data_IF_663292139416
#
_entry.id   IF_663292139416
#
_cell.length_a   1.000
_cell.length_b   1.000
_cell.length_c   1.000
_cell.angle_alpha   90.00
_cell.angle_beta   90.00
_cell.angle_gamma   90.00
#
_symmetry.space_group_name_H-M   'P 1'
#
loop_
_entity.id
_entity.type
_entity.pdbx_description
1 polymer ?
#
# COMPACT_ATOMS: atom_id res chain seq x y z
N UNK A 1 -6.11 6.51 -13.55
CA UNK A 1 -5.90 5.29 -13.55
C UNK A 1 -4.68 5.34 -14.20
N UNK A 2 -3.18 4.68 -13.63
CA UNK A 2 -1.91 4.60 -14.03
C UNK A 2 -2.16 3.71 -15.68
N UNK A 3 -1.31 4.08 -16.53
CA UNK A 3 -1.62 4.08 -17.77
C UNK A 3 -0.81 2.34 -18.22
N UNK A 4 0.07 2.27 -17.15
CA UNK A 4 1.39 1.34 -17.44
C UNK A 4 1.48 1.34 -15.78
N UNK A 5 1.27 -0.59 -15.66
CA UNK A 5 1.91 -1.18 -14.60
C UNK A 5 2.83 -2.31 -15.13
N UNK A 6 4.08 -2.39 -14.09
CA UNK A 6 4.78 -1.17 -12.61
C UNK A 6 4.35 0.03 -12.67
N UNK A 7 3.81 0.68 -11.44
CA UNK A 7 3.88 2.12 -11.67
C UNK A 7 5.44 2.73 -10.74
N UNK A 8 5.71 3.55 -11.71
CA UNK A 8 6.92 4.49 -11.50
C UNK A 8 7.23 5.73 -10.84
N UNK A 9 8.25 6.37 -10.18
CA UNK A 9 7.88 7.18 -9.27
C UNK A 9 7.73 8.24 -10.60
N UNK A 10 8.03 8.41 -12.10
CA UNK A 10 8.31 9.28 -12.94
C UNK A 10 6.89 9.04 -13.42
N UNK A 11 5.63 8.31 -13.28
CA UNK A 11 4.52 8.46 -14.05
C UNK A 11 3.44 9.47 -13.53
N UNK A 12 2.64 10.07 -14.20
CA UNK A 12 2.16 10.89 -14.06
C UNK A 12 0.88 10.56 -12.83
N UNK A 13 1.11 11.97 -11.76
CA UNK A 13 0.25 11.59 -10.43
C UNK A 13 -0.70 12.43 -11.23
N UNK A 14 -1.57 11.83 -11.15
CA UNK A 14 -3.45 12.40 -11.30
C UNK A 14 -4.67 11.48 -10.15
N UNK A 15 -4.37 12.24 -9.24
CA UNK A 15 -5.13 11.88 -7.72
C UNK A 15 -6.62 12.09 -8.05
N UNK A 16 -7.29 10.61 -7.86
CA UNK A 16 -8.76 11.20 -8.27
C UNK A 16 -9.96 10.88 -7.16
N UNK A 17 -9.26 11.17 -6.09
CA UNK A 17 -10.04 11.63 -4.71
C UNK A 17 -9.34 12.47 -3.84
N UNK A 18 -9.95 13.27 -2.90
CA UNK A 18 -9.25 14.68 -1.65
C UNK A 18 -7.96 13.39 -0.84
N UNK A 19 -8.23 12.53 -0.45
CA UNK A 19 -6.80 11.98 0.23
C UNK A 19 -5.46 11.79 -0.53
N UNK A 20 -5.95 10.84 -2.17
CA UNK A 20 -4.93 11.13 -2.95
C UNK A 20 -4.36 12.49 -3.50
N UNK A 21 -5.39 13.53 -3.57
CA UNK A 21 -4.31 14.98 -3.49
C UNK A 21 -3.94 16.11 -2.43
N UNK A 22 -4.47 15.28 -1.38
CA UNK A 22 -3.47 16.01 -0.26
C UNK A 22 -2.01 15.02 0.22
N UNK A 23 -2.08 14.58 -0.60
CA UNK A 23 -0.98 12.99 -0.20
C UNK A 23 0.19 14.18 -1.37
N UNK A 24 -0.08 14.06 -2.49
CA UNK A 24 0.36 15.20 -3.58
C UNK A 24 1.20 16.21 -3.22
N UNK A 25 0.05 17.30 -2.54
CA UNK A 25 0.51 18.62 -2.06
C UNK A 25 1.20 18.13 -1.05
N UNK A 26 1.55 17.32 -0.19
CA UNK A 26 2.31 17.36 0.52
C UNK A 26 3.74 17.22 0.28
N UNK A 27 3.79 16.39 -0.82
CA UNK A 27 4.94 16.01 -1.98
C UNK A 27 5.63 17.39 -2.76
N UNK A 28 4.54 18.31 -2.99
CA UNK A 28 4.92 19.37 -3.84
C UNK A 28 5.32 20.61 -2.52
N UNK A 29 4.79 20.51 -1.93
CA UNK A 29 5.37 21.26 -0.58
C UNK A 29 6.79 20.77 0.00
N UNK A 30 6.89 19.80 0.20
CA UNK A 30 8.61 19.38 0.76
C UNK A 30 9.53 19.99 -0.74
N UNK A 31 8.82 19.56 -1.55
CA UNK A 31 9.80 20.01 -3.37
C UNK A 31 9.90 21.44 -2.83
N UNK A 32 9.08 22.12 -3.13
CA UNK A 32 8.91 24.18 -3.05
C UNK A 32 9.65 24.42 -1.91
N UNK A 33 10.08 23.83 -0.36
CA UNK A 33 10.58 23.94 0.70
C UNK A 33 12.08 23.68 0.37
N UNK A 34 12.23 22.53 0.22
CA UNK A 34 13.54 22.07 -0.75
C UNK A 34 14.49 22.85 -1.43
N UNK A 35 13.59 23.78 -2.82
CA UNK A 35 14.18 24.60 -3.28
C UNK A 35 14.51 26.09 -2.84
N UNK A 36 13.73 25.99 -1.56
CA UNK A 36 13.71 27.75 -1.11
C UNK A 36 15.24 27.98 -0.09
N UNK A 37 15.25 26.28 0.45
CA UNK A 37 15.89 26.24 1.46
C UNK A 37 16.80 25.57 1.73
N UNK A 38 17.83 25.49 2.59
CA UNK A 38 18.43 23.88 2.94
C UNK A 38 17.95 22.62 3.43
N UNK A 39 17.47 22.20 2.81
CA UNK A 39 15.93 21.35 3.26
C UNK A 39 16.13 19.87 2.53
N UNK A 40 15.97 18.98 3.12
CA UNK A 40 16.39 17.45 2.39
C UNK A 40 15.13 16.74 2.57
N UNK A 41 14.44 15.57 2.02
CA UNK A 41 13.74 14.73 1.99
C UNK A 41 13.58 13.42 1.30
N UNK A 42 13.04 12.87 1.97
CA UNK A 42 12.73 11.32 1.30
C UNK A 42 11.07 11.09 1.52
N UNK A 43 10.13 10.97 0.38
CA UNK A 43 9.09 10.97 0.58
C UNK A 43 8.66 9.49 -0.24
N UNK A 44 8.14 8.48 0.95
CA UNK A 44 7.94 6.98 0.65
C UNK A 44 6.97 7.06 -0.07
N UNK A 45 6.23 6.84 -1.38
CA UNK A 45 5.12 6.60 -1.29
C UNK A 45 4.89 4.70 -1.50
N UNK A 46 4.36 4.48 -0.19
CA UNK A 46 4.12 3.16 0.14
C UNK A 46 2.62 2.76 -0.34
N UNK A 47 2.54 1.41 -0.88
CA UNK A 47 1.63 0.61 -1.61
C UNK A 47 0.72 0.16 -0.37
N UNK A 48 0.20 -1.09 -0.61
CA UNK A 48 -0.95 -1.79 0.45
C UNK A 48 -0.03 -1.91 1.85
N UNK A 49 -0.34 -1.09 3.04
CA UNK A 49 0.74 -1.81 4.02
C UNK A 49 -0.08 -3.21 5.20
N UNK A 50 0.45 -3.75 4.99
CA UNK A 50 0.43 -5.64 5.92
C UNK A 50 0.62 -5.71 7.13
N UNK A 51 0.56 -6.96 7.46
CA UNK A 51 1.10 -7.57 9.00
C UNK A 51 1.40 -6.47 10.24
N UNK A 52 1.92 -7.27 11.04
CA UNK A 52 2.13 -6.88 12.42
C UNK A 52 3.45 -6.56 12.94
N UNK A 53 3.75 -6.67 13.84
CA UNK A 53 4.96 -6.60 14.43
C UNK A 53 5.20 -7.87 15.24
N UNK A 54 5.97 -8.82 14.30
CA UNK A 54 6.17 -10.01 14.48
C UNK A 54 6.28 -10.78 16.22
N UNK A 55 6.62 -9.99 16.76
CA UNK A 55 6.72 -10.29 18.60
C UNK A 55 5.28 -9.98 18.97
N UNK A 56 4.45 -9.41 18.68
CA UNK A 56 3.00 -8.81 18.87
C UNK A 56 2.99 -7.50 19.64
N UNK A 57 4.34 -7.42 19.30
CA UNK A 57 3.99 -5.74 20.53
C UNK A 57 3.09 -4.71 20.42
N UNK A 58 3.07 -4.41 18.29
CA UNK A 58 1.89 -3.69 18.19
C UNK A 58 1.63 -3.92 16.85
N UNK A 59 0.36 -3.65 16.52
CA UNK A 59 -0.51 -4.12 15.18
C UNK A 59 -1.13 -3.03 14.57
N UNK A 60 -2.43 -3.10 13.51
CA UNK A 60 -3.48 -1.99 12.76
C UNK A 60 -4.43 -2.23 14.43
N UNK A 61 -4.94 -1.43 15.05
CA UNK A 61 -5.61 -0.70 15.56
C UNK A 61 -6.58 0.11 15.73
N UNK A 62 -6.79 0.77 14.75
CA UNK A 62 -7.75 1.81 14.26
C UNK A 62 -8.82 0.93 13.99
N UNK A 63 -9.79 1.68 14.90
CA UNK A 63 -11.43 0.98 14.95
C UNK A 63 -12.12 1.24 13.43
N UNK A 64 -11.59 1.81 12.81
CA UNK A 64 -12.42 2.30 11.52
C UNK A 64 -11.60 1.88 10.41
N UNK A 65 -10.79 0.81 10.72
CA UNK A 65 -9.80 0.61 9.30
C UNK A 65 -10.61 -0.51 8.24
N UNK A 66 -10.59 0.09 7.14
CA UNK A 66 -11.09 -0.58 6.10
C UNK A 66 -10.15 -1.90 5.05
N UNK A 67 -8.44 -1.79 5.39
CA UNK A 67 -7.48 -2.37 5.20
C UNK A 67 -8.04 -4.42 5.00
N UNK A 68 -7.94 -4.38 4.11
CA UNK A 68 -8.12 -6.40 3.98
C UNK A 68 -8.00 -7.17 4.75
N UNK A 69 -6.74 -7.27 4.99
CA UNK A 69 -6.23 -8.18 6.04
C UNK A 69 -7.01 -8.19 7.43
N UNK A 70 -6.50 -6.44 7.93
CA UNK A 70 -7.74 -6.25 9.15
C UNK A 70 -9.41 -6.98 9.13
N UNK A 71 -9.89 -6.34 7.82
CA UNK A 71 -11.09 -6.96 8.46
C UNK A 71 -11.16 -8.18 7.99
N UNK A 72 -10.81 -9.09 6.91
CA UNK A 72 -10.34 -11.06 7.11
C UNK A 72 -9.85 -11.14 8.92
N UNK A 73 -8.91 -10.71 9.48
CA UNK A 73 -9.12 -10.49 10.86
C UNK A 73 -9.92 -10.57 11.61
N UNK A 74 -10.91 -9.66 11.55
CA UNK A 74 -11.97 -9.12 12.33
C UNK A 74 -12.82 -10.09 11.93
N UNK A 75 -13.70 -10.47 11.00
CA UNK A 75 -14.20 -12.19 10.40
C UNK A 75 -13.69 -12.97 11.22
N UNK A 76 -12.61 -13.50 11.28
CA UNK A 76 -11.60 -14.64 12.32
C UNK A 76 -12.42 -14.65 13.17
N UNK A 77 -11.70 -13.39 13.95
CA UNK A 77 -12.32 -13.17 15.78
C UNK A 77 -13.55 -13.00 15.85
N UNK A 78 -14.56 -12.94 15.23
CA UNK A 78 -16.06 -12.72 15.40
C UNK A 78 -16.27 -10.96 15.35
N UNK A 79 -15.70 -10.67 15.36
CA UNK A 79 -16.20 -8.99 15.38
C UNK A 79 -16.63 -8.81 14.07
N UNK A 80 -16.66 -9.02 13.09
CA UNK A 80 -17.57 -8.63 11.86
C UNK A 80 -18.41 -10.12 11.63
N UNK A 81 -19.22 -10.28 10.58
CA UNK A 81 -20.04 -11.71 10.48
C UNK A 81 -19.22 -11.61 8.57
N UNK A 82 -18.79 -11.22 8.20
CA UNK A 82 -17.98 -11.17 7.06
C UNK A 82 -17.61 -10.33 6.19
N UNK A 83 -16.96 -10.66 5.03
CA UNK A 83 -16.06 -9.21 4.39
C UNK A 83 -16.18 -9.47 3.16
N UNK A 84 -16.67 -8.00 2.04
CA UNK A 84 -16.99 -7.67 1.07
C UNK A 84 -16.15 -7.15 0.22
N UNK A 85 -15.97 -8.19 -0.87
CA UNK A 85 -15.27 -7.95 -2.32
C UNK A 85 -16.01 -7.06 -3.14
N UNK A 86 -15.42 -5.90 -3.52
CA UNK A 86 -15.57 -4.88 -4.48
C UNK A 86 -15.20 -4.79 -5.39
N UNK A 87 -16.25 -5.84 -6.27
CA UNK A 87 -15.88 -5.78 -7.85
C UNK A 87 -15.25 -7.19 -8.10
N UNK A 88 -16.22 -8.46 -9.05
CA UNK A 88 -15.73 -9.70 -9.20
C UNK A 88 -15.41 -9.47 -11.06
N UNK A 89 -15.30 -8.40 -11.66
CA UNK A 89 -15.47 -7.96 -12.64
C UNK A 89 -14.67 -7.27 -13.30
N UNK A 90 -13.64 -7.13 -12.70
CA UNK A 90 -12.57 -6.33 -13.20
C UNK A 90 -11.67 -7.21 -14.21
N UNK A 91 -10.76 -6.68 -14.93
CA UNK A 91 -9.71 -6.64 -16.05
C UNK A 91 -8.40 -7.82 -15.36
N UNK A 92 -8.62 -8.95 -15.19
CA UNK A 92 -7.56 -9.52 -13.80
C UNK A 92 -8.02 -10.87 -13.80
N UNK A 93 -7.01 -11.92 -13.51
CA UNK A 93 -7.11 -13.27 -13.66
C UNK A 93 -8.71 -13.89 -12.97
N UNK A 94 -8.55 -13.30 -11.65
CA UNK A 94 -9.59 -13.85 -10.67
C UNK A 94 -11.15 -13.03 -10.72
N UNK A 95 -10.79 -11.69 -11.76
CA UNK A 95 -12.03 -10.63 -11.55
C UNK A 95 -11.69 -9.91 -10.60
N UNK A 96 -10.86 -10.14 -9.71
CA UNK A 96 -10.54 -9.11 -8.04
C UNK A 96 -9.05 -7.80 -8.37
N UNK A 97 -9.60 -6.91 -7.69
CA UNK A 97 -8.40 -6.30 -7.74
C UNK A 97 -7.20 -6.53 -7.58
N UNK A 98 -6.02 -6.10 -8.15
CA UNK A 98 -4.67 -6.80 -7.77
C UNK A 98 -3.69 -5.75 -7.41
N UNK A 99 -3.28 -5.58 -6.20
CA UNK A 99 -2.61 -4.76 -5.57
C UNK A 99 -1.23 -5.18 -4.90
N UNK A 100 0.02 -4.38 -5.02
CA UNK A 100 0.94 -4.78 -4.13
C UNK A 100 1.01 -4.35 -2.36
N UNK A 101 1.70 -5.19 -2.07
CA UNK A 101 1.16 -5.04 -0.66
C UNK A 101 2.62 -5.18 0.14
N UNK A 102 3.19 -4.31 1.17
CA UNK A 102 4.55 -4.48 1.85
C UNK A 102 4.38 -4.65 3.34
N UNK A 103 5.04 -5.84 3.82
CA UNK A 103 5.16 -5.59 5.44
C UNK A 103 5.43 -4.60 5.75
N UNK A 104 4.70 -4.56 7.30
CA UNK A 104 5.04 -2.79 8.04
C UNK A 104 6.54 -3.06 8.30
N UNK A 105 6.98 -3.93 8.97
CA UNK A 105 8.14 -4.21 9.13
C UNK A 105 9.29 -3.62 8.06
N UNK A 106 8.79 -4.05 7.17
CA UNK A 106 9.81 -3.34 5.77
C UNK A 106 9.44 -2.18 5.64
N UNK A 107 8.68 -1.92 5.72
CA UNK A 107 7.96 -0.30 5.72
C UNK A 107 8.90 0.42 6.63
N UNK A 108 8.65 -0.02 7.85
CA UNK A 108 9.54 0.51 8.52
C UNK A 108 11.01 1.21 9.08
N UNK A 109 11.82 -0.04 8.43
CA UNK A 109 12.95 -0.37 7.44
C UNK A 109 13.39 0.65 6.91
N UNK A 110 12.63 0.65 5.37
CA UNK A 110 12.97 1.59 4.72
C UNK A 110 12.56 3.00 5.12
N UNK A 111 11.89 3.74 6.53
CA UNK A 111 11.92 4.86 7.06
C UNK A 111 13.21 4.97 7.58
N UNK A 112 13.49 4.18 8.68
CA UNK A 112 15.30 4.34 9.10
C UNK A 112 16.46 4.25 7.58
N UNK A 113 16.00 3.63 6.83
CA UNK A 113 17.30 3.68 5.83
C UNK A 113 16.93 5.24 5.11
N UNK A 114 15.60 5.68 5.12
CA UNK A 114 16.17 7.36 4.61
C UNK A 114 16.22 7.50 5.55
N UNK A 115 16.34 8.23 6.95
CA UNK A 115 16.69 8.43 7.32
C UNK A 115 18.72 8.60 7.19
N UNK A 116 18.90 7.45 7.23
CA UNK A 116 20.61 7.34 7.22
C UNK A 116 20.38 7.62 6.18
N UNK A 117 20.39 7.60 5.19
CA UNK A 117 20.22 8.65 3.53
C UNK A 117 20.69 9.78 3.77
N UNK A 118 19.37 10.39 4.83
CA UNK A 118 19.62 12.08 4.87
C UNK A 118 20.95 12.51 5.67
N UNK A 119 20.57 12.00 6.94
CA UNK A 119 22.14 12.42 7.42
C UNK A 119 23.42 11.70 7.42
N UNK A 120 23.59 11.24 6.32
CA UNK A 120 24.63 10.74 5.74
C UNK A 120 24.83 11.32 4.63
N UNK A 121 24.61 12.79 4.41
CA UNK A 121 24.55 13.69 3.30
C UNK A 121 23.92 13.73 2.25
N UNK A 122 22.78 12.30 1.99
CA UNK A 122 22.06 11.88 0.61
C UNK A 122 21.34 13.41 0.54
N UNK A 123 21.01 13.70 -0.77
CA UNK A 123 19.89 14.63 -1.33
C UNK A 123 18.73 13.79 -1.29
N UNK A 124 17.18 15.05 -1.76
CA UNK A 124 16.15 14.59 -1.71
C UNK A 124 16.20 13.39 -2.64
N UNK A 125 14.88 12.89 -2.26
CA UNK A 125 13.95 11.61 -3.03
C UNK A 125 12.77 11.17 -3.27
N UNK A 126 12.14 11.10 -4.01
CA UNK A 126 10.89 10.45 -3.91
C UNK A 126 11.36 8.94 -4.34
N UNK A 127 10.53 7.74 -3.66
CA UNK A 127 10.84 6.16 -3.53
C UNK A 127 9.68 5.58 -3.47
N UNK A 128 9.15 4.53 -4.59
CA UNK A 128 7.87 3.95 -4.52
C UNK A 128 8.56 2.93 -3.46
N UNK A 129 7.24 1.92 -2.32
CA UNK A 129 7.70 1.35 -1.36
C UNK A 129 7.15 0.06 -1.71
N UNK A 130 7.19 -0.87 -2.12
CA UNK A 130 6.84 -1.98 -2.28
C UNK A 130 7.08 -3.43 -2.94
N UNK A 131 6.88 -4.25 -3.11
CA UNK A 131 7.49 -5.63 -3.24
C UNK A 131 7.90 -5.73 -4.86
N UNK A 132 7.01 -4.68 -5.91
CA UNK A 132 7.35 -4.70 -7.44
C UNK A 132 6.47 -6.10 -7.97
N UNK A 133 5.61 -6.54 -7.20
CA UNK A 133 4.49 -7.39 -7.71
C UNK A 133 3.70 -7.62 -6.76
N UNK A 134 1.87 -8.09 -7.29
CA UNK A 134 0.72 -7.96 -7.02
C UNK A 134 -0.11 -8.96 -6.31
N UNK A 135 -0.83 -9.13 -5.90
CA UNK A 135 -2.06 -10.11 -5.64
C UNK A 135 -3.49 -9.99 -5.44
N UNK A 136 -4.12 -10.56 -5.93
CA UNK A 136 -5.22 -10.04 -5.77
C UNK A 136 -5.95 -10.33 -4.66
N UNK A 137 -7.36 -9.59 -4.85
CA UNK A 137 -8.36 -9.78 -3.45
C UNK A 137 -8.68 -11.25 -2.70
N UNK A 138 -8.81 -11.97 -4.18
CA UNK A 138 -9.02 -13.59 -3.91
C UNK A 138 -7.80 -14.10 -3.24
N UNK A 139 -6.40 -13.91 -3.84
CA UNK A 139 -5.44 -14.54 -3.37
C UNK A 139 -4.50 -14.33 -2.11
N UNK A 140 -5.49 -12.81 -1.22
CA UNK A 140 -5.19 -12.80 0.12
C UNK A 140 -5.98 -13.44 1.07
N UNK A 141 -7.05 -13.02 0.34
CA UNK A 141 -8.16 -14.35 1.39
C UNK A 141 -7.84 -15.58 1.67
N UNK A 142 -7.66 -16.31 0.07
CA UNK A 142 -7.04 -17.46 0.41
C UNK A 142 -5.88 -17.82 1.20
N UNK A 143 -4.64 -16.68 0.95
CA UNK A 143 -3.64 -16.85 2.00
C UNK A 143 -4.39 -16.45 3.21
N UNK A 144 -5.27 -16.12 3.92
CA UNK A 144 -5.52 -15.62 5.40
C UNK A 144 -6.64 -16.88 5.64
N UNK A 145 -7.46 -17.79 4.79
CA UNK A 145 -7.70 -18.91 5.06
C UNK A 145 -6.43 -20.11 5.34
N UNK A 146 -5.98 -20.64 4.36
CA UNK A 146 -4.95 -21.29 4.47
C UNK A 146 -4.06 -21.47 5.79
N UNK A 147 -3.55 -20.04 5.82
CA UNK A 147 -2.72 -19.82 7.78
C UNK A 147 -3.53 -20.04 8.70
N UNK A 148 -4.85 -19.84 8.51
CA UNK A 148 -5.82 -20.24 9.95
C UNK A 148 -6.17 -21.12 10.21
N UNK A 149 -6.52 -21.83 8.78
CA UNK A 149 -7.28 -23.07 8.91
C UNK A 149 -8.88 -23.12 8.85
N UNK A 150 -9.58 -21.89 8.91
CA UNK A 150 -10.67 -21.13 8.96
C UNK A 150 -11.22 -20.50 7.59
N UNK A 151 -12.40 -20.77 7.25
CA UNK A 151 -12.84 -20.05 6.18
C UNK A 151 -13.45 -18.53 6.46
N UNK A 152 -14.01 -17.76 5.57
CA UNK A 152 -14.52 -16.61 5.39
C UNK A 152 -15.85 -16.27 4.88
N UNK A 153 -16.46 -16.23 5.83
CA UNK A 153 -18.09 -15.74 4.79
C UNK A 153 -17.54 -14.52 3.75
N UNK A 154 -17.39 -14.31 2.50
CA UNK A 154 -17.29 -13.43 1.41
C UNK A 154 -18.24 -13.32 0.83
N UNK A 155 -18.47 -12.34 0.74
CA UNK A 155 -20.02 -11.76 -0.08
C UNK A 155 -19.27 -10.56 -1.18
N UNK A 156 -20.06 -10.40 -2.40
CA UNK A 156 -19.50 -9.48 -3.29
C UNK A 156 -20.56 -8.38 -2.76
N UNK A 157 -19.83 -7.25 -3.34
CA UNK A 157 -20.25 -6.10 -3.42
C UNK A 157 -19.59 -5.54 -4.90
N UNK A 158 -20.74 -3.69 -5.13
CA UNK A 158 -20.09 -3.10 -6.25
C UNK A 158 -18.60 -2.94 -6.17
N UNK A 159 -18.14 -1.98 -7.48
CA UNK A 159 -17.21 -1.86 -7.76
C UNK A 159 -17.13 -0.32 -6.91
N UNK A 160 -16.18 -0.22 -6.29
CA UNK A 160 -15.96 1.30 -5.40
C UNK A 160 -15.45 2.31 -6.71
N UNK A 161 -15.74 3.30 -6.48
CA UNK A 161 -15.28 4.10 -7.55
C UNK A 161 -14.33 4.54 -7.64
N UNK A 162 -13.37 4.44 -8.66
CA UNK A 162 -11.85 5.44 -8.74
C UNK A 162 -10.79 3.82 -8.35
N UNK A 163 -11.46 2.80 -7.90
CA UNK A 163 -10.70 1.78 -7.67
C UNK A 163 -9.76 0.93 -8.91
N UNK A 164 -8.55 1.54 -9.47
CA UNK A 164 -7.80 0.57 -10.59
C UNK A 164 -7.81 -1.11 -10.30
N UNK A 165 -7.87 -2.03 -11.66
CA UNK A 165 -8.16 -3.24 -11.49
C UNK A 165 -6.80 -3.87 -10.89
N UNK A 166 -5.43 -2.82 -11.18
CA UNK A 166 -4.02 -3.45 -11.44
C UNK A 166 -3.24 -2.11 -10.41
N UNK A 167 -3.03 -2.46 -9.72
CA UNK A 167 -1.96 -1.24 -8.75
C UNK A 167 -0.43 -1.65 -7.90
N UNK A 168 0.53 -1.83 -8.86
CA UNK A 168 1.76 -2.58 -8.61
C UNK A 168 2.90 -1.55 -8.44
N UNK A 169 3.78 -1.26 -7.80
CA UNK A 169 4.80 -0.59 -7.89
C UNK A 169 5.84 -1.08 -8.52
N UNK A 170 6.89 -0.04 -9.29
CA UNK A 170 7.78 0.02 -10.07
C UNK A 170 8.97 0.07 -8.38
N UNK A 171 9.35 -0.80 -7.97
CA UNK A 171 10.16 -0.92 -7.01
C UNK A 171 11.71 -0.91 -6.91
N UNK A 172 12.36 -1.07 -8.18
CA UNK A 172 13.67 -0.99 -8.65
C UNK A 172 15.18 0.02 -8.17
N UNK A 173 14.13 1.57 -8.10
CA UNK A 173 14.60 2.76 -7.29
C UNK A 173 15.31 2.41 -5.98
N UNK A 174 14.34 2.05 -5.39
CA UNK A 174 14.43 1.93 -3.66
C UNK A 174 15.07 0.63 -3.19
N UNK A 175 15.56 -0.51 -4.32
CA UNK A 175 15.78 -1.42 -3.86
C UNK A 175 17.49 -1.76 -4.54
N UNK A 176 18.05 -0.32 -5.11
CA UNK A 176 19.33 0.03 -5.62
C UNK A 176 19.77 1.22 -4.84
N UNK A 177 18.72 1.50 -3.94
CA UNK A 177 19.30 2.56 -2.90
C UNK A 177 19.25 2.49 -1.52
N UNK A 178 18.42 1.36 -0.99
CA UNK A 178 18.37 1.55 0.19
C UNK A 178 19.12 -0.69 0.17
#
# INVERSE_FOLDING_TARGET
MPEKVPVSEISPTAPVNPYGASKLMTEWMLRDTAAAHDFRYVALRYFNVAGADPSGRTGLSSPNATHLIKIASQVLTGQRDHIEVFGEDYDTPDGTCIRDYIHVSDLAAAHVDALRHLTGGGGSLVLNCGYGHGFSVRDVLQAVEQATGHRLDIRSAPRRAGDPATLVADADKIKKRF
#
